data_IF_910680854447
#
_entry.id   IF_910680854447
#
_cell.length_a   1.000
_cell.length_b   1.000
_cell.length_c   1.000
_cell.angle_alpha   90.00
_cell.angle_beta   90.00
_cell.angle_gamma   90.00
#
_symmetry.space_group_name_H-M   'P 1'
#
loop_
_entity.id
_entity.type
_entity.pdbx_description
1 polymer ?
#
# COMPACT_ATOMS: atom_id res chain seq x y z
N UNK A 1 15.03 23.52 8.24
CA UNK A 1 14.46 23.45 6.90
C UNK A 1 15.39 23.23 5.75
N UNK A 2 16.94 24.14 5.40
CA UNK A 2 17.31 23.56 4.49
C UNK A 2 18.37 22.62 5.19
N UNK A 3 19.00 22.37 5.89
CA UNK A 3 19.35 21.30 6.66
C UNK A 3 18.62 19.79 6.94
N UNK A 4 17.14 20.41 6.33
CA UNK A 4 16.05 18.31 6.80
C UNK A 4 16.31 18.39 5.32
N UNK A 5 16.38 19.87 4.28
CA UNK A 5 16.12 19.26 3.12
C UNK A 5 17.14 18.73 2.32
N UNK A 6 18.31 19.14 2.49
CA UNK A 6 20.02 18.32 2.29
C UNK A 6 20.28 17.22 3.00
N UNK A 7 20.04 16.82 3.97
CA UNK A 7 19.93 15.33 4.66
C UNK A 7 19.08 14.35 3.90
N UNK A 8 17.54 14.49 3.42
CA UNK A 8 16.52 14.08 2.79
C UNK A 8 17.40 14.25 1.24
N UNK A 9 18.00 15.06 0.26
CA UNK A 9 18.34 14.54 -0.65
C UNK A 9 19.36 13.47 -0.99
N UNK A 10 20.43 13.66 0.37
CA UNK A 10 21.78 12.98 0.54
C UNK A 10 21.36 11.07 0.52
N UNK A 11 19.63 10.82 1.27
CA UNK A 11 18.81 9.53 1.28
C UNK A 11 18.08 9.40 0.43
N UNK A 12 17.98 9.63 -0.97
CA UNK A 12 16.71 9.13 -1.63
C UNK A 12 15.52 9.45 -1.56
N UNK A 13 15.02 11.13 -1.11
CA UNK A 13 13.69 10.99 -0.29
C UNK A 13 12.20 10.92 -0.84
N UNK A 14 12.59 10.57 -2.28
CA UNK A 14 10.93 10.50 -2.92
C UNK A 14 10.42 9.14 -2.73
N UNK A 15 10.31 8.55 -2.19
CA UNK A 15 9.96 6.75 -1.51
C UNK A 15 9.68 6.68 -0.03
N UNK A 16 8.40 6.31 -0.19
CA UNK A 16 7.63 5.82 0.90
C UNK A 16 7.89 4.43 1.18
N UNK A 17 9.30 4.13 1.03
CA UNK A 17 9.59 3.01 0.81
C UNK A 17 11.18 2.92 0.91
N UNK A 18 11.62 1.86 2.11
CA UNK A 18 13.28 2.08 1.80
C UNK A 18 13.83 0.47 3.01
N UNK A 19 14.90 0.30 2.24
CA UNK A 19 15.42 -0.93 2.76
C UNK A 19 16.33 -0.23 3.39
N UNK A 20 17.17 -1.40 4.63
CA UNK A 20 18.10 -1.55 5.02
C UNK A 20 19.01 -2.66 5.43
N UNK A 21 20.57 -2.42 4.60
CA UNK A 21 20.85 -3.74 4.72
C UNK A 21 21.64 -3.90 6.02
N UNK A 22 22.14 -4.76 6.89
CA UNK A 22 23.27 -5.47 7.52
C UNK A 22 23.52 -6.54 7.39
N UNK A 23 25.02 -7.04 8.28
CA UNK A 23 25.72 -8.39 7.61
C UNK A 23 24.59 -10.17 7.53
N UNK A 24 23.84 -9.63 8.29
CA UNK A 24 23.15 -10.95 8.70
C UNK A 24 21.54 -11.03 8.51
N UNK A 25 21.01 -9.60 7.98
CA UNK A 25 19.79 -9.31 7.38
C UNK A 25 19.26 -8.64 6.29
N UNK A 26 18.35 -8.17 5.95
CA UNK A 26 17.80 -7.13 5.00
C UNK A 26 16.39 -6.59 5.97
N UNK A 27 16.04 -5.50 5.72
CA UNK A 27 14.63 -4.73 6.08
C UNK A 27 14.62 -4.49 5.48
N UNK A 28 12.76 -4.47 5.22
CA UNK A 28 11.75 -3.41 4.46
C UNK A 28 10.93 -2.51 5.61
N UNK A 29 11.02 -0.99 5.15
CA UNK A 29 10.58 -0.05 5.81
C UNK A 29 9.65 0.57 4.84
N UNK A 30 8.28 1.18 5.39
CA UNK A 30 7.63 2.16 4.78
C UNK A 30 7.34 3.28 5.97
N UNK A 31 7.49 4.54 5.04
CA UNK A 31 7.51 6.25 6.13
C UNK A 31 5.57 6.09 6.06
N UNK A 32 5.47 6.91 7.54
CA UNK A 32 4.22 7.45 7.68
C UNK A 32 4.89 9.34 7.49
N UNK A 33 4.30 9.99 6.79
CA UNK A 33 4.87 11.22 6.91
C UNK A 33 3.98 12.38 6.98
N UNK A 34 4.11 12.99 8.39
CA UNK A 34 3.07 14.25 8.34
C UNK A 34 2.95 15.92 8.10
N UNK A 35 2.41 16.52 7.26
CA UNK A 35 2.31 17.59 6.97
C UNK A 35 1.16 19.01 7.62
N UNK A 36 1.29 19.33 7.70
CA UNK A 36 0.83 20.60 7.90
C UNK A 36 0.44 21.63 7.47
N UNK A 37 -0.27 22.38 7.50
CA UNK A 37 -0.83 23.89 7.28
C UNK A 37 -1.57 24.88 8.14
N UNK A 38 -1.82 26.17 7.69
CA UNK A 38 -2.22 27.30 8.40
C UNK A 38 -3.38 26.67 9.01
N UNK A 39 -4.09 26.74 10.84
CA UNK A 39 -4.94 26.44 10.99
C UNK A 39 -5.13 25.21 11.49
N UNK A 40 -4.13 24.39 12.33
CA UNK A 40 -3.46 23.29 12.80
C UNK A 40 -4.21 22.05 11.85
N UNK A 41 -4.15 22.06 10.55
CA UNK A 41 -4.98 21.03 9.58
C UNK A 41 -3.21 20.41 9.30
N UNK A 42 -3.85 19.15 9.49
CA UNK A 42 -2.55 18.00 9.67
C UNK A 42 -3.18 16.86 8.70
N UNK A 43 -1.76 16.37 7.86
CA UNK A 43 -2.75 15.20 6.74
C UNK A 43 -1.11 14.34 7.31
N UNK A 44 -1.68 12.65 7.69
CA UNK A 44 -0.92 11.72 7.50
C UNK A 44 -0.84 11.29 6.31
N UNK A 45 0.49 10.73 5.87
CA UNK A 45 0.59 9.81 4.08
C UNK A 45 0.93 8.40 5.21
N UNK A 46 0.47 7.32 4.55
CA UNK A 46 0.96 6.61 5.43
C UNK A 46 1.22 5.49 4.57
N UNK A 47 2.17 4.71 4.33
CA UNK A 47 2.80 3.97 3.28
C UNK A 47 2.13 3.07 3.31
N UNK A 48 1.58 1.99 2.79
CA UNK A 48 0.93 0.15 2.45
C UNK A 48 1.51 -0.19 1.44
N UNK A 49 1.80 -1.08 2.01
CA UNK A 49 2.46 -2.59 1.43
C UNK A 49 1.50 -3.91 1.86
N UNK A 50 0.54 -4.38 0.77
CA UNK A 50 -0.38 -5.67 1.43
C UNK A 50 0.01 -6.51 2.32
N UNK A 51 1.60 -7.15 2.23
CA UNK A 51 2.06 -7.82 2.50
C UNK A 51 3.21 -7.26 3.88
N UNK A 52 3.03 -7.48 5.08
CA UNK A 52 4.07 -7.35 6.21
C UNK A 52 3.88 -8.05 7.18
N UNK A 53 4.56 -7.96 8.36
CA UNK A 53 3.92 -8.14 9.64
C UNK A 53 3.29 -8.09 10.69
N UNK A 54 2.85 -8.95 11.12
CA UNK A 54 1.49 -8.23 11.99
C UNK A 54 1.84 -7.03 12.53
N UNK A 55 3.09 -6.48 13.57
CA UNK A 55 3.29 -5.67 14.44
C UNK A 55 3.09 -4.61 13.60
N UNK A 56 3.91 -4.55 12.11
CA UNK A 56 3.51 -3.54 11.15
C UNK A 56 2.63 -2.70 10.91
N UNK A 57 1.36 -3.46 11.36
CA UNK A 57 -0.03 -2.96 10.66
C UNK A 57 -0.35 -2.26 11.54
N UNK A 58 -0.36 -3.26 12.91
CA UNK A 58 -0.87 -3.04 14.62
C UNK A 58 -0.19 -1.39 14.60
N UNK A 59 0.76 -1.21 14.52
CA UNK A 59 1.96 -0.13 14.53
C UNK A 59 1.34 1.64 13.02
N UNK A 60 0.84 1.24 12.14
CA UNK A 60 -0.03 2.01 11.55
C UNK A 60 -0.95 2.10 11.65
N UNK A 61 -1.92 1.37 12.07
CA UNK A 61 -3.38 1.52 12.92
C UNK A 61 -3.36 2.45 13.86
N UNK A 62 -2.60 2.01 15.00
CA UNK A 62 -2.80 2.93 16.50
C UNK A 62 -1.99 4.06 15.46
N UNK A 63 -0.81 4.63 14.98
CA UNK A 63 -0.54 5.75 14.11
C UNK A 63 -1.42 6.54 13.64
N UNK A 64 -2.09 6.24 13.24
CA UNK A 64 -3.58 6.91 12.16
C UNK A 64 -4.95 6.98 13.22
N UNK A 65 -4.96 6.11 13.93
CA UNK A 65 -6.13 6.35 14.89
C UNK A 65 -6.11 7.34 15.75
N UNK A 66 -5.17 7.79 15.45
CA UNK A 66 -4.83 9.52 16.41
C UNK A 66 -5.57 10.90 15.56
N UNK A 67 -5.77 10.66 14.33
CA UNK A 67 -6.45 11.13 13.46
C UNK A 67 -8.21 11.47 13.45
N UNK A 68 -8.66 12.21 12.75
CA UNK A 68 -9.88 13.01 13.12
C UNK A 68 -11.04 12.07 11.75
N UNK A 69 -10.33 11.75 10.81
CA UNK A 69 -10.75 10.88 9.63
C UNK A 69 -9.62 10.22 8.88
N UNK A 70 -9.93 8.90 8.66
CA UNK A 70 -8.48 7.86 8.05
C UNK A 70 -9.04 7.46 6.47
N UNK A 71 -8.62 7.93 5.32
CA UNK A 71 -9.10 7.81 3.86
C UNK A 71 -8.16 6.56 3.62
N UNK A 72 -8.84 5.28 3.12
CA UNK A 72 -8.05 4.09 2.95
C UNK A 72 -8.50 3.55 1.25
N UNK A 73 -7.23 3.12 0.83
CA UNK A 73 -7.53 2.74 -0.23
C UNK A 73 -7.77 1.22 -0.14
N UNK A 74 -8.99 0.99 -0.73
CA UNK A 74 -9.17 -0.95 -0.93
C UNK A 74 -10.77 -1.26 -1.25
N UNK A 75 -10.77 -1.85 -2.26
CA UNK A 75 -11.68 -2.32 -3.25
C UNK A 75 -13.23 -2.57 -2.08
N UNK A 76 -14.58 -1.83 -2.47
CA UNK A 76 -15.34 -1.97 -1.71
C UNK A 76 -16.20 -3.20 -1.80
N UNK A 77 -16.42 -4.13 -0.88
CA UNK A 77 -16.95 -5.47 -0.92
C UNK A 77 -18.20 -5.15 -1.13
N UNK A 78 -18.87 -5.77 -2.31
CA UNK A 78 -20.84 -5.68 -2.59
C UNK A 78 -20.90 -6.77 -3.07
N UNK A 79 -22.45 -7.09 -3.28
CA UNK A 79 -23.09 -7.96 -3.63
C UNK A 79 -22.59 -8.34 -5.36
N UNK A 80 -22.70 -9.34 -5.69
CA UNK A 80 -22.10 -8.78 -7.21
C UNK A 80 -23.26 -9.80 -7.54
N UNK A 81 -23.56 -9.66 -8.86
CA UNK A 81 -24.83 -10.63 -10.30
C UNK A 81 -23.69 -11.49 -10.51
N UNK A 82 -25.02 -12.21 -10.84
CA UNK A 82 -24.30 -13.88 -11.52
C UNK A 82 -23.56 -13.49 -12.83
N UNK A 83 -23.48 -12.62 -13.60
CA UNK A 83 -23.20 -12.01 -14.49
C UNK A 83 -21.60 -11.38 -13.92
N UNK A 84 -21.50 -10.68 -13.22
CA UNK A 84 -20.24 -10.11 -12.53
C UNK A 84 -19.37 -10.88 -12.34
N UNK A 85 -19.64 -12.36 -11.51
CA UNK A 85 -19.09 -13.34 -10.85
C UNK A 85 -18.48 -14.46 -12.06
N UNK A 86 -18.98 -14.20 -13.22
CA UNK A 86 -18.62 -15.21 -14.52
C UNK A 86 -18.05 -14.22 -15.41
N UNK A 87 -17.18 -13.30 -14.86
CA UNK A 87 -16.26 -11.86 -15.59
C UNK A 87 -14.66 -13.16 -15.64
N UNK A 88 -13.92 -13.05 -16.37
CA UNK A 88 -12.68 -13.51 -15.97
C UNK A 88 -11.94 -12.19 -15.74
N UNK A 89 -11.92 -10.93 -14.97
CA UNK A 89 -11.76 -10.03 -13.57
C UNK A 89 -12.13 -10.75 -12.17
N UNK A 90 -13.47 -11.38 -12.40
CA UNK A 90 -13.85 -11.86 -11.05
C UNK A 90 -13.02 -13.37 -10.50
N UNK A 91 -13.03 -14.24 -11.69
CA UNK A 91 -12.07 -15.09 -11.27
C UNK A 91 -10.61 -14.89 -11.10
N UNK A 92 -9.90 -13.81 -11.29
CA UNK A 92 -8.46 -13.70 -11.43
C UNK A 92 -8.65 -13.21 -9.62
N UNK A 93 -9.42 -12.13 -9.22
CA UNK A 93 -9.31 -11.41 -7.90
C UNK A 93 -10.05 -12.75 -7.09
N UNK A 94 -10.43 -14.08 -7.32
CA UNK A 94 -10.67 -14.71 -6.74
C UNK A 94 -9.46 -15.83 -6.22
N UNK A 95 -8.65 -16.00 -7.63
CA UNK A 95 -7.13 -16.65 -7.82
C UNK A 95 -6.27 -15.83 -6.72
N UNK A 96 -6.33 -14.36 -6.85
CA UNK A 96 -5.44 -13.83 -6.05
C UNK A 96 -5.78 -14.17 -4.88
N UNK A 97 -6.70 -13.71 -4.27
CA UNK A 97 -7.32 -14.06 -2.70
C UNK A 97 -7.13 -15.48 -2.37
N UNK A 98 -7.00 -16.54 -3.43
CA UNK A 98 -6.23 -17.39 -2.73
C UNK A 98 -4.93 -17.72 -2.64
N UNK A 99 -4.20 -17.37 -3.58
CA UNK A 99 -2.90 -17.45 -3.77
C UNK A 99 -2.17 -16.51 -2.38
N UNK A 100 -2.76 -14.92 -1.77
CA UNK A 100 -2.38 -14.36 -0.93
C UNK A 100 -2.64 -15.68 0.40
N UNK A 101 -3.62 -16.25 0.87
CA UNK A 101 -3.88 -17.01 1.68
C UNK A 101 -2.36 -18.10 1.34
N UNK A 102 -1.93 -18.41 0.74
CA UNK A 102 -0.87 -19.56 0.66
C UNK A 102 0.45 -18.93 0.79
N UNK A 103 0.77 -17.17 0.52
CA UNK A 103 1.33 -16.46 0.32
C UNK A 103 1.93 -16.26 2.09
N UNK A 104 0.86 -16.30 2.82
CA UNK A 104 0.45 -15.50 4.04
C UNK A 104 1.10 -16.71 5.08
N UNK A 105 0.69 -17.82 4.64
CA UNK A 105 1.21 -19.17 5.08
C UNK A 105 2.60 -19.39 5.41
N UNK A 106 3.13 -19.34 4.04
CA UNK A 106 4.29 -19.88 3.78
C UNK A 106 5.60 -18.81 4.13
N UNK A 107 5.33 -17.55 4.36
CA UNK A 107 6.19 -16.13 4.41
C UNK A 107 6.00 -15.50 5.66
N UNK A 108 5.32 -16.31 7.34
CA UNK A 108 5.05 -15.93 8.31
C UNK A 108 4.81 -14.29 8.28
N UNK A 109 3.88 -14.09 7.25
CA UNK A 109 3.44 -12.60 7.23
C UNK A 109 1.99 -12.17 7.30
N UNK A 110 1.63 -11.49 7.70
CA UNK A 110 0.16 -10.29 7.33
C UNK A 110 -0.45 -10.14 6.03
N UNK A 111 -2.00 -10.11 5.96
CA UNK A 111 -2.26 -9.39 4.80
C UNK A 111 -3.12 -8.16 5.08
N UNK A 112 -3.33 -7.29 4.75
CA UNK A 112 -3.59 -5.74 5.54
C UNK A 112 -5.02 -6.08 5.18
N UNK A 113 -6.40 -6.33 4.33
CA UNK A 113 -7.82 -6.23 4.50
C UNK A 113 -7.97 -7.00 5.87
N UNK A 114 -7.37 -8.03 6.10
CA UNK A 114 -7.93 -8.98 7.32
C UNK A 114 -7.14 -8.33 8.37
N UNK A 115 -6.21 -7.73 8.61
CA UNK A 115 -5.71 -6.99 9.88
C UNK A 115 -6.97 -5.73 10.16
N UNK A 116 -6.81 -4.99 9.86
CA UNK A 116 -7.85 -3.71 8.93
C UNK A 116 -9.42 -4.43 9.22
N UNK A 117 -9.77 -5.29 8.94
CA UNK A 117 -11.12 -5.57 9.28
C UNK A 117 -11.36 -6.41 10.36
N UNK A 118 -10.43 -7.44 10.76
CA UNK A 118 -10.11 -7.59 12.16
C UNK A 118 -10.33 -6.54 13.14
N UNK A 119 -9.11 -5.19 13.31
CA UNK A 119 -9.08 -4.50 13.91
C UNK A 119 -10.77 -3.29 13.98
N UNK A 120 -10.95 -3.11 12.87
CA UNK A 120 -12.40 -2.23 12.62
C UNK A 120 -13.49 -2.94 13.47
N UNK A 121 -13.59 -4.32 13.42
CA UNK A 121 -14.25 -5.07 13.86
C UNK A 121 -14.60 -4.41 15.24
N UNK A 122 -13.49 -5.22 15.95
CA UNK A 122 -13.49 -5.00 17.46
C UNK A 122 -13.09 -3.75 17.77
N UNK A 123 -13.10 -2.81 17.60
CA UNK A 123 -13.24 -1.09 17.70
C UNK A 123 -14.20 0.17 16.83
N UNK A 124 -14.95 0.19 17.60
CA UNK A 124 -16.57 0.94 16.44
C UNK A 124 -16.23 2.11 16.74
N UNK A 125 -15.56 2.98 17.53
CA UNK A 125 -14.95 4.55 17.18
C UNK A 125 -13.72 4.59 16.18
N UNK A 126 -12.92 3.42 15.50
CA UNK A 126 -12.19 3.40 15.00
C UNK A 126 -13.12 2.99 13.16
N UNK A 127 -13.87 2.50 13.43
CA UNK A 127 -15.03 2.08 12.32
C UNK A 127 -15.53 3.36 11.60
N UNK A 128 -16.00 4.60 12.22
CA UNK A 128 -16.40 5.71 12.07
C UNK A 128 -15.71 6.87 11.57
N UNK A 129 -14.22 6.84 12.13
CA UNK A 129 -13.16 7.80 11.52
C UNK A 129 -12.38 6.78 9.99
N UNK A 130 -12.79 5.68 10.00
CA UNK A 130 -12.28 5.21 8.52
C UNK A 130 -13.23 5.52 7.58
N UNK A 131 -12.28 5.92 6.16
CA UNK A 131 -13.47 5.81 5.40
C UNK A 131 -12.66 5.00 4.06
N UNK A 132 -13.62 3.96 3.34
CA UNK A 132 -12.79 3.28 1.83
C UNK A 132 -13.34 4.18 0.91
N UNK A 133 -12.22 4.73 0.40
CA UNK A 133 -12.70 5.44 -0.95
C UNK A 133 -11.54 5.28 -2.31
N UNK A 134 -12.18 3.94 -2.75
CA UNK A 134 -11.79 3.15 -3.64
C UNK A 134 -12.97 2.79 -4.94
N UNK A 135 -12.90 1.82 -5.64
CA UNK A 135 -13.89 1.50 -6.29
C UNK A 135 -15.03 0.45 -5.55
N UNK A 136 -15.97 0.31 -6.25
CA UNK A 136 -16.61 -1.10 -5.64
C UNK A 136 -16.71 -1.91 -6.74
N UNK A 137 -16.40 -2.93 -6.11
CA UNK A 137 -15.91 -4.55 -6.98
C UNK A 137 -16.83 -4.51 -8.34
N UNK A 138 -17.92 -4.35 -8.33
CA UNK A 138 -18.62 -4.04 -9.76
C UNK A 138 -17.93 -2.66 -10.68
N UNK A 139 -17.90 -1.88 -10.15
CA UNK A 139 -16.91 -0.52 -10.72
C UNK A 139 -15.67 -1.49 -11.35
N UNK A 140 -14.80 -2.13 -10.63
CA UNK A 140 -13.67 -2.34 -10.81
C UNK A 140 -13.77 -3.65 -11.89
N UNK A 141 -14.87 -4.32 -11.79
CA UNK A 141 -15.04 -6.06 -13.13
C UNK A 141 -15.31 -5.02 -14.27
N UNK A 142 -16.47 -3.45 -13.88
CA UNK A 142 -16.82 -2.95 -15.26
C UNK A 142 -16.44 -2.10 -15.97
N UNK A 143 -14.42 -1.96 -15.15
CA UNK A 143 -14.07 -1.09 -16.00
C UNK A 143 -14.05 -1.50 -17.70
N UNK A 144 -14.25 -0.47 -18.05
CA UNK A 144 -13.66 -0.54 -19.76
C UNK A 144 -12.83 -0.88 -19.92
N UNK A 145 -12.72 -2.09 -20.31
CA UNK A 145 -10.84 -2.65 -20.57
C UNK A 145 -10.27 -1.82 -21.59
N UNK A 146 -9.35 -1.12 -21.45
CA UNK A 146 -8.41 -0.68 -22.84
C UNK A 146 -8.20 -2.09 -23.17
N UNK A 147 -7.37 -1.78 -24.41
CA UNK A 147 -6.75 -3.09 -25.03
C UNK A 147 -5.45 -3.44 -24.63
N UNK A 148 -5.15 -2.38 -23.13
CA UNK A 148 -3.88 -2.74 -22.45
C UNK A 148 -4.15 -3.65 -21.13
N UNK A 149 -5.03 -3.23 -20.70
CA UNK A 149 -5.41 -3.72 -19.18
C UNK A 149 -6.40 -5.31 -19.74
N UNK A 150 -6.77 -5.27 -21.04
CA UNK A 150 -6.83 -7.29 -21.14
C UNK A 150 -5.71 -7.55 -21.57
N UNK A 151 -4.77 -7.41 -21.71
CA UNK A 151 -3.09 -7.93 -21.89
C UNK A 151 -2.45 -7.96 -20.73
N UNK A 152 -2.41 -7.32 -19.65
CA UNK A 152 -2.07 -7.33 -18.30
C UNK A 152 -3.15 -8.40 -17.50
N UNK A 153 -4.15 -8.45 -17.39
CA UNK A 153 -4.73 -9.46 -17.10
C UNK A 153 -4.58 -10.24 -17.43
N UNK A 154 -5.01 -11.05 -19.15
CA UNK A 154 -4.11 -11.99 -19.52
C UNK A 154 -2.72 -12.66 -19.19
N UNK A 155 -1.51 -11.32 -19.22
CA UNK A 155 -0.28 -11.74 -18.41
C UNK A 155 -0.34 -12.24 -17.37
N UNK A 156 -0.77 -11.64 -16.15
CA UNK A 156 -1.22 -11.79 -15.11
C UNK A 156 -1.39 -13.26 -15.07
N UNK A 157 -2.86 -13.82 -15.56
CA UNK A 157 -3.14 -15.13 -15.83
C UNK A 157 -1.96 -16.21 -16.01
N UNK A 158 -1.32 -16.19 -17.07
CA UNK A 158 -0.80 -16.90 -17.50
C UNK A 158 0.92 -16.37 -16.38
N UNK A 159 1.12 -15.67 -15.48
CA UNK A 159 2.18 -15.44 -14.65
C UNK A 159 1.65 -16.20 -13.39
N UNK A 160 0.14 -16.91 -12.88
CA UNK A 160 0.23 -17.40 -11.49
C UNK A 160 0.30 -18.65 -11.78
N UNK A 161 0.58 -19.40 -12.81
CA UNK A 161 1.23 -20.71 -12.90
C UNK A 161 3.02 -20.89 -12.73
N UNK A 162 3.45 -19.65 -13.03
CA UNK A 162 5.02 -19.19 -12.65
C UNK A 162 4.95 -18.98 -11.25
N UNK A 163 4.00 -18.32 -10.44
CA UNK A 163 4.32 -18.15 -9.05
C UNK A 163 3.29 -19.15 -8.39
N UNK A 164 2.80 -20.24 -9.11
CA UNK A 164 2.84 -21.08 -7.76
C UNK A 164 4.14 -22.11 -8.03
N UNK A 165 4.69 -22.35 -9.18
CA UNK A 165 6.62 -23.06 -8.73
C UNK A 165 7.13 -21.26 -7.52
N UNK A 166 6.73 -20.58 -7.50
CA UNK A 166 7.24 -19.60 -6.31
C UNK A 166 7.30 -20.62 -4.99
N UNK A 167 5.89 -20.42 -5.25
CA UNK A 167 5.40 -21.05 -3.52
C UNK A 167 6.16 -22.71 -2.96
N UNK A 168 6.86 -23.06 -3.86
CA UNK A 168 7.74 -24.11 -3.50
C UNK A 168 9.13 -23.60 -3.13
N UNK A 169 9.34 -22.30 -3.46
CA UNK A 169 10.62 -21.46 -2.82
C UNK A 169 11.10 -21.27 -1.75
N UNK A 170 11.95 -21.14 -1.12
CA UNK A 170 12.81 -20.95 0.02
C UNK A 170 12.33 -19.49 0.64
N UNK A 171 11.51 -19.21 1.78
CA UNK A 171 10.70 -18.49 2.32
C UNK A 171 11.56 -16.98 1.85
N UNK A 172 12.67 -17.28 2.32
CA UNK A 172 13.67 -16.08 2.30
C UNK A 172 14.35 -15.49 1.14
N UNK A 173 14.01 -16.30 -0.42
CA UNK A 173 14.44 -15.75 -1.23
C UNK A 173 13.06 -15.34 -1.96
N UNK A 174 12.12 -15.69 -1.72
CA UNK A 174 10.53 -14.80 -1.59
C UNK A 174 10.55 -13.43 -0.81
N UNK A 175 10.79 -13.14 -0.06
CA UNK A 175 10.61 -12.08 0.61
C UNK A 175 12.05 -11.59 0.13
N UNK A 176 13.16 -11.98 -0.77
CA UNK A 176 13.72 -11.19 -1.21
C UNK A 176 13.46 -10.28 -2.46
N UNK A 177 12.91 -11.05 -3.29
CA UNK A 177 12.38 -11.09 -4.34
C UNK A 177 11.07 -10.16 -4.32
N UNK A 178 10.25 -10.01 -3.47
CA UNK A 178 8.92 -9.47 -2.88
C UNK A 178 9.64 -7.27 -2.34
N UNK A 179 11.06 -7.69 -1.52
CA UNK A 179 12.02 -6.55 -1.27
C UNK A 179 12.36 -5.92 -2.95
N UNK A 180 13.12 -6.45 -3.38
CA UNK A 180 13.62 -6.30 -4.99
C UNK A 180 12.35 -5.68 -5.90
N UNK A 181 11.12 -6.25 -6.00
CA UNK A 181 10.44 -5.94 -6.68
C UNK A 181 9.53 -4.93 -6.13
N UNK A 182 9.39 -4.17 -4.94
CA UNK A 182 8.76 -3.27 -4.60
C UNK A 182 10.01 -1.77 -4.48
N UNK A 183 11.32 -2.49 -4.03
CA UNK A 183 11.87 -1.21 -4.11
C UNK A 183 12.79 -0.97 -5.74
N UNK A 184 12.59 -1.66 -6.48
CA UNK A 184 13.77 -1.75 -8.05
C UNK A 184 13.05 -0.84 -8.89
N UNK A 185 12.09 -1.24 -8.85
CA UNK A 185 10.84 -0.78 -9.97
C UNK A 185 9.84 0.59 -10.33
N UNK A 186 9.03 0.39 -8.57
CA UNK A 186 7.75 1.00 -8.71
C UNK A 186 6.58 0.62 -9.38
N UNK A 187 7.19 -0.43 -10.33
CA UNK A 187 6.26 -1.20 -11.29
C UNK A 187 5.80 -2.33 -11.07
N UNK A 188 5.02 -2.82 -9.42
CA UNK A 188 4.18 -3.60 -9.14
C UNK A 188 3.03 -2.86 -9.52
N UNK A 189 2.79 -2.19 -10.50
CA UNK A 189 1.78 -1.18 -11.03
C UNK A 189 0.45 -2.54 -11.55
N UNK A 190 -0.26 -2.36 -10.85
CA UNK A 190 -1.41 -3.25 -10.96
C UNK A 190 -2.29 -3.24 -12.75
N UNK A 191 -1.64 -1.78 -13.14
CA UNK A 191 -1.73 -1.62 -14.53
C UNK A 191 -1.61 0.67 -14.07
N UNK A 192 -1.16 1.21 -14.44
CA UNK A 192 -1.09 2.85 -14.23
C UNK A 192 -2.56 3.31 -14.11
N UNK A 193 -3.03 3.23 -14.98
CA UNK A 193 -5.31 3.44 -15.12
C UNK A 193 -5.62 3.16 -13.95
N UNK A 194 -5.51 1.99 -13.39
CA UNK A 194 -6.45 1.49 -12.26
C UNK A 194 -5.97 2.35 -10.81
N UNK A 195 -4.48 2.63 -10.56
CA UNK A 195 -4.15 3.14 -9.77
C UNK A 195 -3.79 4.62 -9.81
N UNK A 196 -4.33 5.50 -10.71
CA UNK A 196 -4.54 6.65 -11.23
C UNK A 196 -6.03 7.09 -10.67
N UNK A 197 -7.39 6.06 -11.47
CA UNK A 197 -8.36 5.88 -10.87
C UNK A 197 -8.95 6.05 -9.55
N UNK A 198 -8.05 5.18 -8.79
CA UNK A 198 -8.03 5.00 -7.17
C UNK A 198 -7.34 5.96 -6.37
N UNK A 199 -6.39 6.37 -6.76
CA UNK A 199 -6.16 8.12 -6.46
C UNK A 199 -6.82 9.14 -6.47
N UNK A 200 -7.68 9.36 -7.99
CA UNK A 200 -8.38 10.73 -7.88
C UNK A 200 -9.04 10.47 -7.12
N UNK A 201 -10.17 9.20 -6.93
CA UNK A 201 -11.04 8.72 -5.31
C UNK A 201 -10.98 9.42 -4.13
N UNK A 202 -9.41 9.15 -3.69
CA UNK A 202 -8.98 9.71 -2.48
C UNK A 202 -8.66 10.86 -2.41
N UNK A 203 -7.75 11.79 -3.68
CA UNK A 203 -8.08 12.69 -3.85
C UNK A 203 -9.37 13.80 -3.88
N UNK A 204 -9.97 13.38 -4.66
CA UNK A 204 -11.46 14.28 -4.45
C UNK A 204 -11.95 14.35 -3.18
N UNK A 205 -12.07 13.05 -2.17
CA UNK A 205 -12.25 12.80 -1.19
C UNK A 205 -11.85 13.84 -0.28
N UNK A 206 -10.33 13.74 -0.53
CA UNK A 206 -9.27 14.69 0.38
C UNK A 206 -9.85 16.47 0.22
N UNK A 207 -9.89 16.69 -0.86
CA UNK A 207 -10.20 18.08 -1.48
C UNK A 207 -11.70 18.19 -0.83
N UNK A 208 -12.35 17.17 -0.51
CA UNK A 208 -13.70 17.64 -0.30
C UNK A 208 -13.67 17.96 1.26
N UNK A 209 -12.92 17.28 2.04
CA UNK A 209 -12.64 16.82 3.23
C UNK A 209 -12.18 18.31 3.77
N UNK A 210 -10.99 19.13 3.16
CA UNK A 210 -10.04 20.17 3.14
C UNK A 210 -11.14 21.77 3.03
N UNK A 211 -12.22 21.49 2.02
CA UNK A 211 -13.11 22.33 1.77
C UNK A 211 -14.10 22.09 3.18
N UNK A 212 -14.74 21.51 3.51
CA UNK A 212 -15.41 21.45 4.73
C UNK A 212 -14.86 21.85 6.19
N UNK A 213 -13.54 21.53 5.69
CA UNK A 213 -13.00 21.33 7.55
C UNK A 213 -11.47 22.69 7.59
N UNK A 214 -11.97 23.62 7.58
CA UNK A 214 -11.04 24.50 7.22
C UNK A 214 -9.80 25.13 8.77
N UNK A 215 -9.53 24.82 9.47
CA UNK A 215 -8.98 24.66 10.97
C UNK A 215 -9.50 23.01 11.08
N UNK A 216 -8.06 23.03 12.31
CA UNK A 216 -7.93 22.12 13.39
C UNK A 216 -8.88 20.49 13.00
N UNK A 217 -8.06 19.92 12.02
CA UNK A 217 -8.84 18.54 11.30
C UNK A 217 -7.55 17.88 10.88
N UNK A 218 -7.17 16.75 11.49
CA UNK A 218 -6.56 15.71 11.14
C UNK A 218 -6.74 14.77 10.19
N UNK A 219 -6.66 14.48 8.82
CA UNK A 219 -6.24 13.49 8.40
C UNK A 219 -5.54 12.19 7.96
N UNK A 220 -5.65 11.06 8.40
CA UNK A 220 -5.24 9.89 7.79
C UNK A 220 -5.12 9.58 6.46
N UNK A 221 -3.70 9.22 5.46
CA UNK A 221 -4.49 8.43 4.19
C UNK A 221 -4.07 7.43 4.36
N UNK A 222 -4.08 6.25 4.07
CA UNK A 222 -3.07 4.90 4.08
C UNK A 222 -3.32 4.26 2.75
N UNK A 223 -2.53 4.39 2.19
CA UNK A 223 -1.91 4.11 0.79
C UNK A 223 -0.95 3.67 0.38
N UNK A 224 -1.00 2.63 -1.08
CA UNK A 224 0.29 2.17 -1.86
C UNK A 224 1.46 2.84 -1.53
N UNK A 225 2.43 2.61 -0.97
CA UNK A 225 3.49 3.24 -0.73
C UNK A 225 4.02 3.39 -2.17
N UNK A 226 4.10 2.40 -3.35
CA UNK A 226 4.88 2.78 -4.31
C UNK A 226 4.53 3.86 -5.19
N UNK A 227 3.23 4.65 -4.92
CA UNK A 227 2.45 6.04 -5.90
C UNK A 227 2.32 6.88 -4.98
N UNK A 228 2.20 6.53 -3.18
CA UNK A 228 1.92 7.74 -2.24
C UNK A 228 3.28 8.88 -2.40
N UNK A 229 4.46 8.89 -3.39
CA UNK A 229 4.93 10.07 -3.74
C UNK A 229 3.93 11.12 -4.72
N UNK A 230 3.08 10.49 -5.71
CA UNK A 230 2.24 10.77 -6.37
C UNK A 230 1.08 11.82 -5.19
N UNK A 231 0.89 11.45 -4.97
CA UNK A 231 -0.09 12.11 -3.73
C UNK A 231 0.34 12.84 -2.50
N UNK A 232 2.00 12.74 -2.28
CA UNK A 232 2.52 13.85 -1.42
C UNK A 232 2.78 14.77 -2.38
N UNK A 233 3.00 14.69 -3.73
CA UNK A 233 2.99 15.82 -4.57
C UNK A 233 1.64 16.72 -4.66
N UNK A 234 0.09 16.11 -4.58
CA UNK A 234 -0.99 16.55 -4.50
C UNK A 234 -1.17 17.34 -3.45
N UNK A 235 -0.48 16.77 -2.23
CA UNK A 235 -1.28 17.41 -1.10
C UNK A 235 -0.23 18.76 -0.93
N UNK A 236 0.88 18.48 -1.75
CA UNK A 236 1.79 19.82 -0.99
C UNK A 236 1.91 20.98 -2.11
N UNK A 237 2.26 20.90 -3.60
CA UNK A 237 1.85 21.39 -4.47
C UNK A 237 0.02 22.45 -4.75
N UNK A 238 -0.88 21.65 -4.68
CA UNK A 238 -2.08 21.94 -4.61
C UNK A 238 -2.88 22.32 -3.35
N UNK A 239 -2.28 22.08 -2.58
CA UNK A 239 -2.98 22.68 -1.41
C UNK A 239 -1.94 23.47 -0.39
N UNK A 240 -0.37 23.42 -0.65
CA UNK A 240 0.62 24.26 -0.16
C UNK A 240 0.77 23.52 1.19
N UNK A 241 0.27 21.84 1.77
CA UNK A 241 1.06 21.59 2.83
C UNK A 241 2.74 21.23 3.00
N UNK A 242 2.96 21.71 4.19
CA UNK A 242 4.86 21.63 4.25
C UNK A 242 4.78 20.29 5.42
N UNK A 243 6.04 19.69 4.70
CA UNK A 243 6.21 18.49 5.81
C UNK A 243 6.68 19.01 7.05
N UNK A 244 6.24 18.11 7.97
CA UNK A 244 6.50 18.38 9.30
C UNK A 244 7.38 17.19 10.39
N UNK A 245 6.93 15.69 9.95
CA UNK A 245 7.71 15.07 10.68
C UNK A 245 7.75 13.93 9.37
N UNK A 246 8.49 12.67 9.87
CA UNK A 246 8.57 12.06 9.22
C UNK A 246 9.49 10.58 9.94
N UNK A 247 7.67 9.19 10.21
CA UNK A 247 8.70 7.88 10.92
C UNK A 247 8.35 6.96 10.10
N UNK A 248 9.64 5.91 10.38
CA UNK A 248 9.77 4.55 9.79
C UNK A 248 9.15 3.61 10.26
N UNK A 249 8.13 2.59 9.84
CA UNK A 249 7.64 1.48 10.58
C UNK A 249 8.31 0.51 9.27
N UNK A 250 9.16 -0.48 10.48
CA UNK A 250 9.44 -1.88 9.57
C UNK A 250 8.36 -2.90 9.10
N UNK A 251 8.78 -2.97 7.84
CA UNK A 251 7.41 -3.69 7.40
C UNK A 251 7.57 -5.23 7.64
N UNK A 252 8.70 -5.78 7.15
CA UNK A 252 9.25 -6.75 7.41
C UNK A 252 10.64 -7.41 7.45
N UNK A 253 11.83 -8.17 7.81
CA UNK A 253 13.27 -8.93 7.22
C UNK A 253 12.92 -9.87 6.62
N UNK A 254 14.34 -10.13 6.38
CA UNK A 254 15.11 -11.41 6.01
C UNK A 254 16.32 -11.45 6.21
N UNK A 255 16.19 -12.86 6.91
CA UNK A 255 17.87 -13.50 7.46
C UNK A 255 18.64 -13.42 6.44
N UNK A 256 20.01 -13.08 6.13
CA UNK A 256 21.33 -13.41 5.26
C UNK A 256 22.14 -15.16 5.92
N UNK A 257 21.12 -15.71 6.06
CA UNK A 257 21.54 -17.04 6.07
C UNK A 257 22.84 -17.44 5.22
N UNK A 258 23.59 -18.17 5.36
CA UNK A 258 24.79 -18.71 5.53
C UNK A 258 24.86 -18.56 3.48
N UNK A 259 23.66 -19.19 3.10
CA UNK A 259 22.90 -20.12 2.31
C UNK A 259 23.15 -18.56 1.41
N UNK A 260 22.92 -17.15 1.45
CA UNK A 260 22.57 -16.00 0.83
C UNK A 260 24.16 -15.18 -0.21
N UNK A 261 25.06 -16.21 0.43
CA UNK A 261 26.43 -16.02 -0.70
C UNK A 261 26.38 -16.91 -1.36
N UNK A 262 25.45 -18.24 -2.15
CA UNK A 262 25.35 -18.56 -3.00
C UNK A 262 24.23 -18.44 -3.67
N UNK A 263 23.19 -17.17 -3.26
CA UNK A 263 21.88 -17.02 -3.85
C UNK A 263 22.39 -15.75 -4.77
N UNK A 264 23.39 -15.11 -4.43
CA UNK A 264 23.47 -13.97 -4.76
C UNK A 264 24.64 -14.05 -6.18
N UNK A 265 25.39 -15.06 -5.66
CA UNK A 265 26.39 -15.41 -7.01
C UNK A 265 26.07 -16.41 -8.20
N UNK A 266 24.57 -17.08 -8.21
CA UNK A 266 24.00 -18.20 -9.09
C UNK A 266 23.14 -17.38 -9.87
#
# INVERSE_FOLDING_TARGET
>A
MRELKEKLEENGYDSFIKTKEYPDRIELYTAVKTYEKKGNLEIKLAGDIHLAEENYFLSIINELGKQDKILLEGLIAEELSLADKLTLSYRFIKSLGKYSQSLKESLDLSFRPEIVKMFLKENEKLKEIWELCDLTMKEFIRTKKTSQERKIYTLAMLTLPIMKKFAKIDPAKLKLELIKTVTKDNKFDFGKTISERRNKNVENRLAGLLNEKKTDYKIGVFYGAGHMQEFERYVTENFGFNIKDEQWFKAFQVEKSRSLKEIIFS
#
